data_IF_191928243679
#
_entry.id   IF_191928243679
#
_cell.length_a   1.000
_cell.length_b   1.000
_cell.length_c   1.000
_cell.angle_alpha   90.00
_cell.angle_beta   90.00
_cell.angle_gamma   90.00
#
_symmetry.space_group_name_H-M   'P 1'
#
loop_
_entity.id
_entity.type
_entity.pdbx_description
1 polymer ?
#
# COMPACT_ATOMS: atom_id res chain seq x y z
N UNK A 1 -29.81 -22.98 22.83
CA UNK A 1 -28.42 -22.42 22.49
C UNK A 1 -27.57 -23.18 23.33
N UNK A 2 -26.73 -23.98 22.56
CA UNK A 2 -25.77 -24.90 23.25
C UNK A 2 -24.71 -24.05 23.99
N UNK A 3 -24.61 -24.25 25.44
CA UNK A 3 -23.43 -23.67 26.10
C UNK A 3 -22.12 -24.26 25.92
N UNK A 4 -21.24 -23.54 25.42
CA UNK A 4 -20.37 -23.49 25.01
C UNK A 4 -19.40 -23.82 26.40
N UNK A 5 -18.69 -24.94 26.30
CA UNK A 5 -17.56 -25.22 27.31
C UNK A 5 -16.41 -24.24 26.67
N UNK A 6 -15.83 -23.49 27.71
CA UNK A 6 -14.63 -22.40 27.52
C UNK A 6 -13.59 -22.98 28.25
N UNK A 7 -13.90 -24.39 28.82
CA UNK A 7 -12.16 -24.15 29.59
C UNK A 7 -11.04 -25.35 28.66
N UNK A 8 -11.62 -25.85 27.74
CA UNK A 8 -10.56 -26.34 26.43
C UNK A 8 -10.26 -25.00 25.30
N UNK A 9 -10.76 -24.23 25.77
CA UNK A 9 -10.56 -22.90 25.13
C UNK A 9 -9.36 -22.61 24.63
N UNK A 10 -8.25 -22.71 23.58
CA UNK A 10 -6.79 -22.35 23.63
C UNK A 10 -6.99 -21.15 23.95
N UNK A 11 -6.22 -20.50 24.93
CA UNK A 11 -5.99 -18.59 24.72
C UNK A 11 -5.70 -18.10 23.63
N UNK A 12 -7.07 -16.83 23.82
CA UNK A 12 -6.99 -16.06 22.64
C UNK A 12 -5.19 -15.30 22.61
N UNK A 13 -4.93 -14.87 22.08
CA UNK A 13 -3.31 -14.23 21.66
C UNK A 13 -3.33 -13.07 22.46
N UNK A 14 -4.01 -12.79 23.60
CA UNK A 14 -4.25 -11.56 24.15
C UNK A 14 -3.00 -11.59 25.07
N UNK A 15 -3.07 -9.61 25.63
CA UNK A 15 -2.04 -9.28 26.32
C UNK A 15 -2.00 -10.37 27.40
N UNK A 16 -0.88 -10.30 27.92
CA UNK A 16 0.01 -10.77 29.31
C UNK A 16 0.04 -12.61 28.99
N UNK A 17 -0.29 -13.24 27.93
CA UNK A 17 0.33 -14.49 27.84
C UNK A 17 1.45 -14.59 27.33
N UNK A 18 2.34 -15.67 27.63
CA UNK A 18 4.04 -15.43 27.50
C UNK A 18 4.10 -15.34 25.99
N UNK A 19 3.15 -16.52 25.47
CA UNK A 19 3.25 -16.18 23.75
C UNK A 19 2.53 -14.73 22.92
N UNK A 20 2.72 -13.89 23.87
CA UNK A 20 2.38 -12.71 23.32
C UNK A 20 3.62 -11.73 23.48
N UNK A 21 3.99 -12.04 24.47
CA UNK A 21 5.29 -11.42 25.09
C UNK A 21 6.23 -11.97 24.25
N UNK A 22 6.76 -12.95 24.08
CA UNK A 22 7.85 -13.31 23.27
C UNK A 22 7.53 -13.05 21.93
N UNK A 23 6.47 -13.23 21.19
CA UNK A 23 6.42 -12.32 19.93
C UNK A 23 6.45 -11.21 19.52
N UNK A 24 5.89 -10.41 20.53
CA UNK A 24 6.63 -9.01 20.46
C UNK A 24 7.44 -8.55 20.09
N UNK A 25 8.39 -8.99 21.58
CA UNK A 25 9.73 -8.82 21.74
C UNK A 25 10.29 -9.30 20.42
N UNK A 26 10.60 -10.26 20.17
CA UNK A 26 11.26 -10.59 18.84
C UNK A 26 10.85 -9.72 17.52
N UNK A 27 9.47 -9.55 17.43
CA UNK A 27 9.40 -8.52 16.27
C UNK A 27 9.97 -6.81 16.73
N UNK A 28 9.79 -6.66 17.54
CA UNK A 28 10.86 -5.34 18.23
C UNK A 28 12.00 -5.20 18.02
N UNK A 29 13.20 -6.67 18.64
CA UNK A 29 13.97 -6.72 18.31
C UNK A 29 15.02 -6.90 16.87
N UNK A 30 14.15 -7.58 15.63
CA UNK A 30 13.96 -7.54 14.06
C UNK A 30 13.82 -6.18 14.18
N UNK A 31 13.01 -5.15 14.20
CA UNK A 31 12.44 -3.63 14.02
C UNK A 31 13.96 -2.77 14.58
N UNK A 32 14.27 -3.12 15.65
CA UNK A 32 15.68 -1.84 16.17
C UNK A 32 16.73 -2.63 15.20
N UNK A 33 16.95 -3.93 15.71
CA UNK A 33 18.64 -3.93 14.59
C UNK A 33 18.30 -3.47 12.96
N UNK A 34 16.75 -4.13 12.09
CA UNK A 34 16.78 -3.69 10.80
C UNK A 34 16.94 -2.04 10.94
N UNK A 35 16.25 -1.39 11.61
CA UNK A 35 16.60 0.37 11.45
C UNK A 35 18.06 0.56 11.76
N UNK A 36 18.76 -0.11 12.57
CA UNK A 36 20.45 0.68 12.80
C UNK A 36 20.92 0.19 11.61
N UNK A 37 20.65 -1.16 11.17
CA UNK A 37 21.85 -1.53 9.63
C UNK A 37 21.21 -0.52 8.78
N UNK A 38 19.96 -0.28 8.69
CA UNK A 38 18.92 0.65 7.56
C UNK A 38 20.04 2.05 8.26
N UNK A 39 20.38 2.75 8.71
CA UNK A 39 20.88 3.68 8.74
C UNK A 39 21.90 3.81 8.75
N UNK A 40 22.74 2.80 9.54
CA UNK A 40 24.46 2.63 8.85
C UNK A 40 24.35 2.59 7.68
N UNK A 41 23.66 1.91 6.74
CA UNK A 41 24.10 1.88 5.44
C UNK A 41 23.45 2.96 4.38
N UNK A 42 22.59 3.89 5.31
CA UNK A 42 22.11 4.93 4.52
C UNK A 42 22.90 5.98 4.96
N UNK A 43 24.50 6.20 5.90
CA UNK A 43 24.76 7.18 5.98
C UNK A 43 26.29 6.41 5.12
N UNK A 44 26.02 5.39 4.36
CA UNK A 44 27.30 4.86 3.57
C UNK A 44 27.28 5.95 2.04
N UNK A 45 28.45 6.47 1.27
CA UNK A 45 28.14 7.32 0.29
C UNK A 45 27.90 5.62 -1.10
N UNK A 46 27.78 4.75 -0.81
CA UNK A 46 27.88 3.62 -1.10
C UNK A 46 26.04 3.03 -1.79
N UNK A 47 25.45 3.42 -1.22
CA UNK A 47 23.81 3.64 -0.76
C UNK A 47 23.78 4.88 -2.19
N UNK A 48 24.51 5.98 -2.18
CA UNK A 48 23.97 6.89 -3.55
C UNK A 48 23.99 6.18 -4.53
N UNK A 49 25.06 5.89 -4.57
CA UNK A 49 25.86 5.20 -5.82
C UNK A 49 24.86 4.25 -6.57
N UNK A 50 24.27 3.19 -5.63
CA UNK A 50 23.49 1.95 -5.93
C UNK A 50 21.74 2.27 -5.92
N UNK A 51 21.74 3.87 -5.35
CA UNK A 51 20.21 3.91 -5.20
C UNK A 51 20.09 5.16 -6.88
N UNK A 52 21.21 6.18 -7.03
CA UNK A 52 21.15 6.43 -8.50
C UNK A 52 20.77 5.21 -9.80
N UNK A 53 22.04 3.84 -9.95
CA UNK A 53 21.70 3.16 -10.35
C UNK A 53 20.06 2.92 -10.47
N UNK A 54 19.73 2.37 -9.32
CA UNK A 54 18.76 1.78 -8.94
C UNK A 54 17.23 2.92 -9.89
N UNK A 55 18.36 3.52 -9.57
CA UNK A 55 16.66 4.90 -10.37
C UNK A 55 17.22 5.17 -11.50
N UNK A 56 18.07 4.83 -12.01
CA UNK A 56 18.64 4.93 -13.55
C UNK A 56 17.67 3.65 -14.34
N UNK A 57 17.59 2.54 -13.29
CA UNK A 57 17.15 1.11 -13.87
C UNK A 57 15.52 1.08 -13.88
N UNK A 58 14.79 2.14 -13.28
CA UNK A 58 13.69 2.13 -12.32
C UNK A 58 13.23 3.20 -13.51
N UNK A 59 13.54 4.11 -13.38
CA UNK A 59 13.11 4.67 -14.55
C UNK A 59 12.71 4.79 -15.71
N UNK A 60 11.59 4.74 -16.26
CA UNK A 60 10.35 4.38 -17.30
C UNK A 60 11.25 5.35 -18.08
N UNK A 61 11.38 4.74 -19.77
CA UNK A 61 11.74 5.43 -20.79
C UNK A 61 10.52 6.04 -21.28
N UNK A 62 10.94 7.27 -22.03
CA UNK A 62 10.14 8.09 -22.35
C UNK A 62 8.66 7.31 -23.38
N UNK A 63 9.53 6.02 -23.90
CA UNK A 63 8.59 5.43 -25.03
C UNK A 63 7.74 5.04 -24.13
N UNK A 64 7.80 4.44 -22.74
CA UNK A 64 7.04 3.27 -22.16
C UNK A 64 6.01 4.09 -21.21
N UNK A 65 6.77 5.51 -20.87
CA UNK A 65 5.66 6.67 -20.63
C UNK A 65 4.70 6.69 -21.29
N UNK A 66 5.18 6.96 -22.80
CA UNK A 66 3.70 7.52 -24.09
C UNK A 66 3.74 5.61 -24.24
N UNK A 67 3.68 5.06 -24.42
CA UNK A 67 2.63 3.51 -24.29
C UNK A 67 1.92 3.66 -23.18
N UNK A 68 2.31 3.98 -21.50
CA UNK A 68 1.16 4.00 -20.95
C UNK A 68 -0.35 5.06 -20.91
N UNK A 69 0.60 6.20 -21.79
CA UNK A 69 -0.08 7.16 -22.11
C UNK A 69 -1.63 6.89 -23.30
N UNK A 70 -1.21 6.08 -24.14
CA UNK A 70 -1.75 5.59 -25.21
C UNK A 70 -2.90 4.25 -24.89
N UNK A 71 -2.32 3.33 -23.67
CA UNK A 71 -3.10 2.35 -23.39
C UNK A 71 -4.19 2.76 -21.75
N UNK A 72 -3.89 4.20 -21.78
CA UNK A 72 -4.63 4.52 -20.42
C UNK A 72 -5.79 5.16 -20.93
N UNK A 73 -6.65 4.31 -21.01
CA UNK A 73 -8.14 4.50 -21.35
C UNK A 73 -8.94 4.89 -19.72
N UNK A 74 -9.38 6.73 -20.61
CA UNK A 74 -10.07 7.49 -19.68
C UNK A 74 -10.53 6.30 -18.59
N UNK A 75 -10.16 6.94 -17.55
CA UNK A 75 -11.01 6.64 -16.31
C UNK A 75 -12.78 6.39 -16.36
N UNK A 76 -13.32 5.63 -16.08
CA UNK A 76 -15.45 5.44 -16.71
C UNK A 76 -15.41 6.98 -16.14
N UNK A 77 -15.95 7.75 -16.98
CA UNK A 77 -16.79 8.68 -16.33
C UNK A 77 -17.88 8.90 -15.03
N UNK A 78 -17.51 9.68 -14.14
CA UNK A 78 -18.27 9.44 -12.55
C UNK A 78 -19.71 9.82 -13.45
N UNK A 79 -20.44 9.11 -12.17
CA UNK A 79 -21.75 8.69 -12.16
C UNK A 79 -22.30 10.45 -12.62
N UNK A 80 -21.84 11.16 -11.16
CA UNK A 80 -22.36 12.62 -11.87
C UNK A 80 -22.03 13.16 -12.79
N UNK A 81 -20.94 12.86 -13.80
CA UNK A 81 -20.52 13.36 -15.13
C UNK A 81 -21.50 13.15 -16.05
N UNK A 82 -21.62 12.02 -16.01
CA UNK A 82 -23.34 11.23 -16.86
C UNK A 82 -24.70 12.38 -16.73
N UNK A 83 -24.83 12.14 -15.55
CA UNK A 83 -25.89 12.82 -15.05
C UNK A 83 -25.78 14.48 -15.20
N UNK A 84 -24.83 15.11 -15.54
CA UNK A 84 -24.71 16.50 -15.78
C UNK A 84 -25.06 16.64 -17.47
N UNK A 85 -24.44 15.60 -17.99
CA UNK A 85 -24.65 15.54 -19.57
C UNK A 85 -25.58 15.36 -20.45
N UNK A 86 -26.41 14.50 -19.40
CA UNK A 86 -27.96 14.25 -19.55
C UNK A 86 -28.89 15.40 -19.44
N UNK A 87 -28.45 16.06 -18.30
CA UNK A 87 -29.25 17.52 -17.98
C UNK A 87 -29.22 18.48 -18.54
N UNK A 88 -27.91 18.58 -19.31
CA UNK A 88 -27.62 19.90 -20.28
C UNK A 88 -28.31 19.34 -21.55
N UNK A 89 -28.42 18.14 -22.11
CA UNK A 89 -28.76 17.80 -23.13
C UNK A 89 -30.53 17.88 -22.99
N UNK A 90 -31.23 17.47 -21.97
CA UNK A 90 -32.43 17.85 -22.04
C UNK A 90 -32.69 19.12 -21.77
N UNK A 91 -32.14 20.04 -20.76
CA UNK A 91 -31.95 21.72 -21.14
C UNK A 91 -31.70 22.32 -22.64
N UNK A 92 -30.96 21.85 -23.35
CA UNK A 92 -30.61 22.29 -24.81
C UNK A 92 -32.01 21.83 -25.83
N UNK A 93 -32.88 20.32 -25.42
CA UNK A 93 -33.80 20.32 -25.90
C UNK A 93 -35.25 20.39 -26.30
N UNK A 94 -34.95 21.12 -24.84
CA UNK A 94 -36.26 22.46 -24.66
C UNK A 94 -36.59 23.83 -24.60
N UNK A 95 -35.27 24.20 -25.80
CA UNK A 95 -34.99 26.06 -25.93
C UNK A 95 -35.64 25.76 -27.48
#
# INVERSE_FOLDING_TARGET
MDSTDTTQRKPRRTHGTPSYTYRNRFAYALLAVGTVLFGIWSLTPIQRIANEKLSQAVAQTEQERDRKGLFQFAAPRTSEFIKQAIEESEEQKNK
#
